data_IF_630361923143
#
_entry.id   IF_630361923143
#
_cell.length_a   1.000
_cell.length_b   1.000
_cell.length_c   1.000
_cell.angle_alpha   90.00
_cell.angle_beta   90.00
_cell.angle_gamma   90.00
#
_symmetry.space_group_name_H-M   'P 1'
#
loop_
_entity.id
_entity.type
_entity.pdbx_description
1 polymer ?
#
# COMPACT_ATOMS: atom_id res chain seq x y z
N UNK A 1 17.45 -0.83 -20.54
CA UNK A 1 19.25 -0.40 -19.71
C UNK A 1 19.09 -1.24 -18.39
N UNK A 2 20.14 -2.23 -18.78
CA UNK A 2 20.04 -3.42 -18.08
C UNK A 2 21.02 -2.80 -16.74
N UNK A 3 20.66 -3.49 -15.22
CA UNK A 3 21.44 -2.84 -14.11
C UNK A 3 23.08 -3.84 -14.22
N UNK A 4 23.65 -3.01 -13.83
CA UNK A 4 25.04 -3.73 -13.69
C UNK A 4 25.06 -4.81 -12.55
N UNK A 5 25.66 -5.74 -13.06
CA UNK A 5 26.15 -6.88 -11.93
C UNK A 5 26.70 -6.90 -11.07
N UNK A 6 27.06 -7.21 -10.40
CA UNK A 6 28.08 -6.59 -9.00
C UNK A 6 29.33 -7.45 -9.56
N UNK A 7 30.55 -6.50 -10.10
CA UNK A 7 31.70 -7.22 -10.38
C UNK A 7 32.68 -7.66 -9.32
N UNK A 8 33.33 -8.61 -9.29
CA UNK A 8 34.16 -8.55 -8.35
C UNK A 8 35.21 -7.76 -7.98
N UNK A 9 35.67 -6.85 -7.25
CA UNK A 9 36.92 -6.53 -7.32
C UNK A 9 37.18 -4.79 -6.83
N UNK A 10 35.98 -4.04 -6.90
CA UNK A 10 36.25 -2.33 -6.48
C UNK A 10 35.51 -2.25 -4.96
N UNK A 11 35.73 -1.20 -4.18
CA UNK A 11 35.26 -0.86 -3.06
C UNK A 11 33.95 -0.30 -2.94
N UNK A 12 33.02 -0.93 -3.62
CA UNK A 12 31.30 -0.56 -3.69
C UNK A 12 30.62 -1.48 -3.21
N UNK A 13 30.20 -2.52 -2.24
CA UNK A 13 29.42 -3.63 -2.60
C UNK A 13 27.87 -3.15 -2.96
N UNK A 14 27.91 -3.08 -4.15
CA UNK A 14 26.15 -3.08 -4.55
C UNK A 14 25.76 -4.21 -3.98
N UNK A 15 25.11 -3.95 -2.61
CA UNK A 15 24.21 -5.04 -1.75
C UNK A 15 23.10 -5.19 -2.77
N UNK A 16 23.09 -6.56 -3.37
CA UNK A 16 21.60 -6.99 -3.80
C UNK A 16 20.47 -7.11 -3.38
N UNK A 17 19.72 -5.78 -3.03
CA UNK A 17 18.93 -5.38 -2.40
C UNK A 17 17.16 -6.06 -2.72
N UNK A 18 17.84 -6.48 -3.77
CA UNK A 18 16.46 -7.52 -4.29
C UNK A 18 15.78 -8.74 -3.28
N UNK A 19 17.28 -9.19 -2.65
CA UNK A 19 16.97 -10.22 -1.49
C UNK A 19 16.12 -9.90 -0.62
N UNK A 20 16.42 -8.34 -0.24
CA UNK A 20 16.14 -7.70 1.00
C UNK A 20 14.52 -7.21 0.87
N UNK A 21 13.60 -8.22 1.29
CA UNK A 21 11.83 -7.96 1.09
C UNK A 21 11.33 -6.79 1.80
N UNK A 22 12.26 -6.11 3.24
CA UNK A 22 11.81 -5.46 4.04
C UNK A 22 12.23 -4.02 3.68
N UNK A 23 13.69 -3.77 2.84
CA UNK A 23 14.04 -2.72 1.94
C UNK A 23 13.19 -2.91 0.66
N UNK A 24 12.71 -3.55 -0.16
CA UNK A 24 12.28 -3.22 -0.93
C UNK A 24 10.10 -2.79 -0.83
N UNK A 25 9.67 -3.63 0.38
CA UNK A 25 8.67 -3.09 0.66
C UNK A 25 8.88 -1.53 1.43
N UNK A 26 9.72 -1.08 1.40
CA UNK A 26 9.99 0.25 1.82
C UNK A 26 10.30 1.28 0.75
N UNK A 27 10.91 0.74 -0.28
CA UNK A 27 10.95 1.21 -1.82
C UNK A 27 9.75 1.36 -2.28
N UNK A 28 9.05 0.47 -2.59
CA UNK A 28 8.05 0.58 -3.26
C UNK A 28 6.76 1.35 -2.08
N UNK A 29 6.56 1.17 -0.91
CA UNK A 29 5.87 2.27 -0.28
C UNK A 29 6.54 3.86 -0.48
N UNK A 30 7.23 3.98 -0.82
CA UNK A 30 7.99 5.45 -1.33
C UNK A 30 7.93 5.52 -2.51
N UNK A 31 8.43 5.12 -3.32
CA UNK A 31 7.33 5.17 -4.60
C UNK A 31 6.59 5.39 -5.19
N UNK A 32 5.13 4.63 -4.83
CA UNK A 32 4.19 4.91 -4.84
C UNK A 32 3.18 6.19 -4.16
N UNK A 33 3.80 6.28 -2.86
CA UNK A 33 3.60 7.63 -2.20
C UNK A 33 3.98 8.58 -2.84
N UNK A 34 5.14 9.07 -3.42
CA UNK A 34 5.95 10.08 -4.17
C UNK A 34 5.60 9.99 -5.48
N UNK A 35 5.15 9.16 -6.03
CA UNK A 35 4.33 9.06 -7.50
C UNK A 35 3.32 10.06 -7.24
N UNK A 36 2.39 9.54 -6.70
CA UNK A 36 0.97 10.08 -6.29
C UNK A 36 1.25 11.94 -5.68
N UNK A 37 2.18 11.96 -5.10
CA UNK A 37 2.66 13.71 -4.84
C UNK A 37 2.91 14.39 -5.92
N UNK A 38 3.50 13.41 -6.81
CA UNK A 38 4.00 14.35 -8.17
C UNK A 38 3.13 14.54 -9.33
N UNK A 39 2.42 12.75 -9.90
CA UNK A 39 1.56 13.03 -10.74
C UNK A 39 0.31 13.42 -10.99
N UNK A 40 -0.23 13.50 -9.63
CA UNK A 40 -1.71 14.25 -9.69
C UNK A 40 -1.60 15.45 -8.90
N UNK A 41 -2.90 16.20 -8.82
CA UNK A 41 -3.15 17.71 -8.09
C UNK A 41 -4.02 17.91 -7.47
N UNK A 42 -5.42 16.59 -7.40
CA UNK A 42 -6.67 16.51 -6.74
C UNK A 42 -6.52 16.20 -5.58
N UNK A 43 -5.70 15.41 -5.15
CA UNK A 43 -5.34 15.14 -3.53
C UNK A 43 -4.45 15.51 -2.89
N UNK A 44 -4.59 15.71 -1.70
CA UNK A 44 -3.21 15.92 -0.72
C UNK A 44 -2.47 14.12 -0.10
N UNK A 45 -1.67 14.15 -0.91
CA UNK A 45 -0.91 13.00 -0.20
C UNK A 45 0.30 12.89 0.74
N UNK A 46 -0.06 12.16 1.67
CA UNK A 46 0.78 11.77 3.13
C UNK A 46 0.74 10.77 3.86
N UNK A 47 1.46 10.49 4.70
CA UNK A 47 1.56 9.52 5.62
C UNK A 47 0.44 9.91 7.16
N UNK A 48 -0.28 9.27 7.50
CA UNK A 48 -1.28 9.50 8.34
C UNK A 48 -1.43 8.91 9.64
N UNK A 49 -1.40 9.05 10.91
CA UNK A 49 -1.30 8.56 12.02
C UNK A 49 -2.59 7.94 12.49
N UNK A 50 -3.52 7.44 12.37
CA UNK A 50 -4.68 7.04 12.83
C UNK A 50 -4.75 6.62 14.31
N UNK A 51 -5.83 8.14 15.00
CA UNK A 51 -6.04 7.42 16.02
C UNK A 51 -7.14 6.18 16.29
N UNK A 52 -6.59 5.59 17.40
CA UNK A 52 -7.66 4.57 17.84
C UNK A 52 -8.85 4.70 17.93
N UNK A 53 -10.03 4.35 17.88
CA UNK A 53 -11.56 4.65 18.33
C UNK A 53 -11.83 3.50 19.91
N UNK A 54 -10.50 3.54 20.56
CA UNK A 54 -10.77 2.84 21.81
C UNK A 54 -11.30 3.95 22.95
N UNK A 55 -11.52 3.00 24.39
CA UNK A 55 -11.69 3.66 25.07
C UNK A 55 -11.10 2.29 26.45
N UNK A 56 -10.59 3.50 27.24
CA UNK A 56 -9.60 2.28 28.61
C UNK A 56 -10.17 2.97 29.74
N UNK A 57 -10.44 1.99 30.46
CA UNK A 57 -10.44 2.50 32.31
C UNK A 57 -9.43 3.94 33.00
N UNK A 58 -8.16 3.15 32.17
CA UNK A 58 -7.16 4.03 32.38
C UNK A 58 -6.80 4.54 31.60
N UNK A 59 -7.09 5.93 31.09
CA UNK A 59 -6.52 6.91 30.24
C UNK A 59 -5.37 6.14 29.19
N UNK A 60 -4.17 6.01 30.54
CA UNK A 60 -2.87 5.68 30.33
C UNK A 60 -2.15 4.54 29.08
N UNK A 61 -3.43 3.49 29.60
CA UNK A 61 -2.78 2.36 28.79
C UNK A 61 -3.65 2.26 27.52
N UNK A 62 -3.82 3.07 26.91
CA UNK A 62 -4.24 3.34 25.41
C UNK A 62 -2.74 3.40 24.60
N UNK A 63 -1.69 4.10 25.38
CA UNK A 63 -0.43 4.42 24.98
C UNK A 63 0.29 3.41 24.63
N UNK A 64 -0.51 1.98 25.02
CA UNK A 64 -0.07 0.57 24.70
C UNK A 64 -0.35 0.04 23.55
N UNK A 65 -1.50 0.97 22.85
CA UNK A 65 -2.05 0.37 21.01
C UNK A 65 -1.14 0.42 20.51
N UNK A 66 -0.77 -0.52 19.39
CA UNK A 66 -0.09 -0.15 18.07
C UNK A 66 -0.31 0.75 17.51
N UNK A 67 0.96 1.80 16.67
CA UNK A 67 0.66 3.01 16.09
C UNK A 67 -0.29 2.52 15.11
N UNK A 68 -0.73 2.81 14.28
CA UNK A 68 -1.63 2.59 13.04
C UNK A 68 -1.18 3.91 11.97
N UNK A 69 -0.09 3.43 11.39
CA UNK A 69 0.78 3.89 10.56
C UNK A 69 0.77 4.40 9.13
N UNK A 70 -0.23 4.85 8.28
CA UNK A 70 -0.61 4.72 6.54
C UNK A 70 0.15 4.27 5.74
N UNK A 71 0.87 3.82 4.75
CA UNK A 71 1.78 4.16 4.04
C UNK A 71 1.06 4.84 2.88
N UNK A 72 0.24 5.57 2.15
CA UNK A 72 -0.37 6.56 1.64
C UNK A 72 -1.37 6.86 1.88
N UNK A 73 -1.81 8.20 2.64
CA UNK A 73 -3.21 8.37 2.39
C UNK A 73 -3.47 9.63 1.11
N UNK A 74 -4.50 9.71 0.25
CA UNK A 74 -4.54 10.70 -0.30
C UNK A 74 -5.62 10.65 -0.50
N UNK A 75 -5.82 12.34 -0.06
CA UNK A 75 -7.35 12.89 0.65
C UNK A 75 -8.26 14.40 -0.28
N UNK A 76 -8.82 14.65 -0.55
CA UNK A 76 -9.62 15.63 -0.93
C UNK A 76 -10.80 15.71 -0.18
N UNK A 77 -11.65 16.88 -0.24
CA UNK A 77 -12.68 17.26 0.66
C UNK A 77 -13.90 16.34 -0.16
N UNK A 78 -14.13 15.70 -0.78
CA UNK A 78 -14.97 14.74 -1.00
C UNK A 78 -14.55 12.88 -0.85
N UNK A 79 -13.58 12.64 -1.06
CA UNK A 79 -12.63 11.59 -1.34
C UNK A 79 -10.85 11.53 -0.07
N UNK A 80 -11.52 10.25 0.58
CA UNK A 80 -10.11 9.92 1.52
C UNK A 80 -9.63 8.65 1.23
N UNK A 81 -8.61 8.13 0.43
CA UNK A 81 -8.33 6.71 0.49
C UNK A 81 -6.93 6.71 0.76
N UNK A 82 -7.19 5.23 1.52
CA UNK A 82 -5.90 4.61 2.40
C UNK A 82 -5.57 3.43 1.95
N UNK A 83 -4.09 4.02 1.06
CA UNK A 83 -3.55 2.65 0.27
C UNK A 83 -2.56 2.29 0.73
N UNK A 84 -2.64 1.14 1.08
CA UNK A 84 -1.48 0.44 2.02
C UNK A 84 -0.39 -0.56 0.94
N UNK A 85 0.27 -0.32 0.79
CA UNK A 85 0.87 -1.51 -0.18
C UNK A 85 1.70 -2.64 0.21
N UNK A 86 2.29 -3.67 -0.05
CA UNK A 86 2.88 -4.63 0.55
C UNK A 86 3.70 -5.71 -0.85
N UNK A 87 5.03 -5.31 -0.56
CA UNK A 87 5.84 -5.86 -1.40
C UNK A 87 6.00 -7.28 -1.22
N UNK A 88 5.89 -8.21 -1.39
CA UNK A 88 6.29 -10.12 -1.46
C UNK A 88 6.88 -10.76 -2.72
N UNK A 89 7.88 -11.09 -2.12
CA UNK A 89 8.08 -12.19 -3.73
C UNK A 89 7.86 -13.36 -3.74
N UNK A 90 6.14 -13.58 -2.98
CA UNK A 90 5.31 -14.66 -3.16
C UNK A 90 4.26 -14.16 -3.03
N UNK A 91 4.02 -12.95 -3.56
CA UNK A 91 2.55 -12.44 -3.81
C UNK A 91 1.49 -13.28 -4.43
N UNK A 92 1.92 -14.52 -4.43
CA UNK A 92 1.18 -15.54 -5.07
C UNK A 92 1.94 -17.07 -5.25
N UNK A 93 1.98 -17.68 -4.45
CA UNK A 93 2.84 -18.68 -4.24
C UNK A 93 1.43 -19.50 -4.07
N UNK A 94 1.27 -20.58 -5.13
CA UNK A 94 0.00 -21.27 -5.53
C UNK A 94 0.02 -22.75 -4.87
N UNK A 95 -0.02 -22.36 -3.08
CA UNK A 95 -0.27 -23.69 -2.21
C UNK A 95 -1.54 -24.47 -2.13
N UNK A 96 -2.46 -23.83 -3.01
CA UNK A 96 -3.84 -24.49 -3.88
C UNK A 96 -4.20 -23.81 -4.62
N UNK A 97 -4.66 -24.28 -5.87
CA UNK A 97 -6.03 -23.80 -7.20
C UNK A 97 -6.54 -22.25 -6.91
N UNK A 98 -6.37 -21.57 -5.83
CA UNK A 98 -6.47 -20.36 -6.14
C UNK A 98 -5.90 -19.43 -5.45
N UNK A 99 -5.20 -18.28 -5.96
CA UNK A 99 -4.62 -17.35 -5.18
C UNK A 99 -5.30 -16.87 -3.94
N UNK A 100 -5.04 -16.77 -2.29
CA UNK A 100 -5.62 -16.18 -1.99
C UNK A 100 -4.97 -15.11 -1.08
N UNK A 101 -6.22 -14.07 -0.62
CA UNK A 101 -5.34 -12.83 0.26
C UNK A 101 -4.72 -13.11 1.18
N UNK A 102 -3.51 -11.95 1.62
CA UNK A 102 -3.23 -12.44 2.60
C UNK A 102 -3.90 -11.90 3.78
N UNK A 103 -4.04 -12.19 5.05
CA UNK A 103 -5.08 -11.77 5.75
C UNK A 103 -4.83 -10.72 6.69
N UNK A 104 -3.08 -11.02 6.96
CA UNK A 104 -2.70 -9.87 8.28
C UNK A 104 -2.91 -8.32 7.28
N UNK A 105 -2.88 -8.40 5.72
CA UNK A 105 -2.53 -6.97 5.28
C UNK A 105 -4.23 -6.45 5.20
N UNK A 106 -5.15 -7.61 4.96
CA UNK A 106 -6.88 -6.92 4.81
C UNK A 106 -6.57 -6.62 6.28
N UNK A 107 -6.87 -7.37 7.44
CA UNK A 107 -6.97 -6.91 8.69
C UNK A 107 -6.16 -5.68 9.19
N UNK A 108 -5.27 -5.41 8.53
CA UNK A 108 -4.31 -3.66 8.87
C UNK A 108 -5.19 -2.79 8.14
N UNK A 109 -5.42 -3.00 6.85
CA UNK A 109 -6.26 -1.78 6.13
C UNK A 109 -7.54 -2.15 6.75
N UNK A 110 -8.50 -3.29 7.02
CA UNK A 110 -9.65 -2.67 7.61
C UNK A 110 -9.60 -1.98 9.22
N UNK A 111 -8.06 -2.40 9.67
CA UNK A 111 -7.91 -1.70 11.24
C UNK A 111 -7.87 -0.08 11.05
N UNK A 112 -7.65 0.54 10.04
CA UNK A 112 -7.40 1.57 9.39
C UNK A 112 -8.86 2.59 8.98
N UNK A 113 -9.56 1.53 8.25
CA UNK A 113 -11.00 1.97 7.36
C UNK A 113 -11.70 2.31 9.00
N UNK A 114 -11.96 1.09 9.81
CA UNK A 114 -12.77 1.34 11.37
C UNK A 114 -12.62 2.08 11.97
N UNK A 115 -11.19 2.70 12.11
CA UNK A 115 -11.18 3.79 12.75
C UNK A 115 -10.26 5.17 12.51
N UNK A 116 -10.43 5.30 11.37
CA UNK A 116 -10.70 7.20 10.28
C UNK A 116 -12.77 7.21 10.86
N UNK A 117 -12.24 8.81 11.13
CA UNK A 117 -13.83 9.50 10.97
C UNK A 117 -13.46 10.36 9.64
N UNK A 118 -14.18 10.10 8.65
CA UNK A 118 -14.25 11.11 7.42
C UNK A 118 -14.94 12.38 7.99
N UNK A 119 -14.42 13.39 7.33
CA UNK A 119 -15.53 14.40 7.23
C UNK A 119 -16.57 14.31 6.71
N UNK A 120 -17.84 14.93 6.95
CA UNK A 120 -19.10 14.66 6.62
C UNK A 120 -19.12 14.72 5.38
N UNK A 121 -20.35 14.18 4.52
CA UNK A 121 -19.79 14.17 3.02
C UNK A 121 -19.08 13.20 2.33
N UNK A 122 -17.84 12.59 2.97
CA UNK A 122 -16.48 12.49 2.89
C UNK A 122 -16.45 11.20 2.54
N UNK A 123 -16.24 10.69 1.17
CA UNK A 123 -16.20 9.01 1.15
C UNK A 123 -15.07 8.58 1.49
N UNK A 124 -15.01 7.18 2.32
CA UNK A 124 -13.58 6.53 3.01
C UNK A 124 -13.57 5.26 2.08
N UNK A 125 -12.62 5.39 1.46
CA UNK A 125 -12.42 3.58 0.82
C UNK A 125 -10.59 2.99 0.85
N UNK A 126 -10.71 1.87 0.94
CA UNK A 126 -9.08 1.24 0.94
C UNK A 126 -9.00 0.56 -0.14
N UNK A 127 -7.29 0.87 -0.70
CA UNK A 127 -6.50 -0.13 -1.29
C UNK A 127 -5.51 -0.69 -1.10
N UNK A 128 -5.54 -1.84 -1.54
CA UNK A 128 -4.39 -2.80 -0.77
C UNK A 128 -3.32 -3.28 -2.80
N UNK A 129 -2.55 -2.76 -2.55
CA UNK A 129 -1.47 -2.46 -3.81
C UNK A 129 -0.49 -3.56 -3.88
N UNK A 130 -0.49 -4.59 -4.73
CA UNK A 130 1.02 -5.34 -4.57
C UNK A 130 1.67 -5.02 -6.03
N UNK A 131 2.56 -5.38 -6.12
CA UNK A 131 3.40 -5.52 -7.58
C UNK A 131 2.97 -7.05 -7.64
N UNK A 132 2.65 -7.20 -9.30
CA UNK A 132 2.96 -8.31 -9.62
C UNK A 132 3.80 -8.83 -10.41
N UNK A 133 4.04 -10.35 -9.58
CA UNK A 133 5.04 -10.84 -10.22
C UNK A 133 4.62 -12.42 -11.39
N UNK A 134 3.39 -12.71 -11.11
CA UNK A 134 3.08 -13.97 -12.23
C UNK A 134 1.49 -13.79 -12.52
N UNK A 135 0.86 -13.32 -11.71
CA UNK A 135 -1.20 -13.38 -11.89
C UNK A 135 -1.59 -11.67 -11.87
N UNK A 136 -2.58 -11.26 -12.29
CA UNK A 136 -3.11 -9.91 -12.20
C UNK A 136 -4.07 -10.41 -11.27
N UNK A 137 -4.74 -9.64 -10.27
CA UNK A 137 -5.75 -9.66 -9.41
C UNK A 137 -6.19 -7.98 -9.51
N UNK A 138 -7.44 -7.99 -9.88
CA UNK A 138 -8.33 -6.58 -9.13
C UNK A 138 -9.29 -6.59 -9.47
N UNK A 139 -9.76 -6.93 -7.94
CA UNK A 139 -11.03 -7.25 -6.86
C UNK A 139 -11.21 -5.63 -6.11
N UNK A 140 -12.99 -6.11 -5.76
CA UNK A 140 -13.52 -5.25 -5.40
C UNK A 140 -14.86 -5.78 -4.22
N UNK A 141 -14.52 -4.90 -2.77
CA UNK A 141 -15.29 -5.44 -1.85
C UNK A 141 -15.73 -4.13 -1.03
N UNK A 142 -16.54 -4.82 -0.29
CA UNK A 142 -16.75 -4.16 0.82
C UNK A 142 -16.82 -4.41 2.02
N UNK A 143 -15.74 -4.20 3.06
CA UNK A 143 -15.38 -4.10 3.98
C UNK A 143 -15.08 -3.24 5.57
N UNK A 144 -16.65 -3.12 6.46
CA UNK A 144 -16.93 -2.74 7.52
C UNK A 144 -17.65 -1.81 6.94
N UNK A 145 -18.16 -1.37 5.97
CA UNK A 145 -18.95 -0.07 5.18
C UNK A 145 -18.16 0.15 4.30
N UNK A 146 -16.79 0.13 3.81
CA UNK A 146 -16.08 0.76 3.43
C UNK A 146 -15.78 -0.20 1.93
N UNK A 147 -15.72 0.81 0.63
CA UNK A 147 -14.84 -0.23 -0.56
C UNK A 147 -13.55 -0.49 -0.72
N UNK A 148 -13.03 -1.18 -0.84
CA UNK A 148 -12.11 -1.49 -0.94
C UNK A 148 -11.76 -2.41 -2.26
N UNK A 149 -10.45 -2.15 -2.50
CA UNK A 149 -10.02 -2.70 -3.94
C UNK A 149 -8.93 -3.36 -3.60
N UNK A 150 -8.46 -4.59 -4.39
CA UNK A 150 -7.10 -5.22 -3.72
C UNK A 150 -7.03 -5.34 -5.20
N UNK A 151 -5.79 -4.89 -5.56
CA UNK A 151 -4.67 -4.79 -7.03
C UNK A 151 -3.81 -5.13 -6.87
N UNK A 152 -3.21 -5.77 -8.03
CA UNK A 152 -1.89 -6.11 -8.51
C UNK A 152 -1.48 -5.09 -9.59
N UNK A 153 -0.16 -4.64 -9.27
CA UNK A 153 0.81 -3.41 -10.57
C UNK A 153 1.41 -4.19 -11.02
N UNK A 154 1.58 -4.69 -12.53
CA UNK A 154 2.46 -4.68 -13.71
C UNK A 154 3.45 -3.87 -13.22
N UNK A 155 4.74 -4.51 -12.50
CA UNK A 155 5.98 -3.73 -13.34
C UNK A 155 6.94 -4.05 -14.24
N UNK A 156 6.51 -4.80 -15.21
CA UNK A 156 7.14 -6.14 -16.24
C UNK A 156 7.08 -4.56 -17.71
N UNK A 157 6.39 -3.50 -17.21
CA UNK A 157 5.97 -2.68 -18.76
C UNK A 157 6.68 -1.45 -18.48
N UNK A 158 6.62 -1.25 -19.67
CA UNK A 158 7.45 0.28 -19.81
C UNK A 158 6.37 1.33 -18.75
N UNK A 159 7.54 2.45 -18.10
CA UNK A 159 7.20 3.70 -17.39
C UNK A 159 5.53 4.09 -17.28
N UNK A 160 5.43 4.43 -18.41
CA UNK A 160 4.36 5.18 -18.86
C UNK A 160 3.25 4.14 -18.69
N UNK A 161 3.08 2.99 -18.91
CA UNK A 161 1.60 2.37 -18.88
C UNK A 161 1.96 2.23 -17.06
N UNK A 162 3.04 1.69 -16.33
CA UNK A 162 2.67 1.90 -14.58
C UNK A 162 2.21 3.22 -14.40
N UNK A 163 2.62 3.91 -14.81
CA UNK A 163 2.54 5.74 -14.79
C UNK A 163 0.72 5.52 -14.79
N UNK A 164 0.03 5.08 -15.89
CA UNK A 164 -1.17 5.20 -16.42
C UNK A 164 -1.94 4.12 -15.37
N UNK A 165 -1.67 2.59 -14.93
CA UNK A 165 -2.46 2.22 -14.08
C UNK A 165 -2.61 2.99 -12.78
N UNK A 166 -1.39 3.39 -11.74
CA UNK A 166 -1.09 3.75 -10.98
C UNK A 166 -2.35 4.85 -10.86
N UNK A 167 -2.55 5.85 -11.50
CA UNK A 167 -3.53 7.37 -12.13
C UNK A 167 -4.79 6.17 -11.81
N UNK A 168 -4.80 5.82 -12.34
CA UNK A 168 -6.16 4.57 -12.89
C UNK A 168 -6.86 4.30 -11.52
N UNK A 169 -5.91 3.68 -10.34
CA UNK A 169 -6.12 3.22 -9.09
C UNK A 169 -7.66 4.16 -8.35
N UNK A 170 -6.79 5.90 -8.81
CA UNK A 170 -7.35 6.60 -7.82
C UNK A 170 -8.10 7.68 -8.60
N UNK A 171 -8.55 7.25 -9.85
CA UNK A 171 -9.20 8.07 -10.57
C UNK A 171 -11.06 8.27 -10.58
#
# INVERSE_FOLDING_TARGET
>A
TALPAPADGGRGRFVDFRRDERLMARLFEQAVRNFYRREQRQYRVFTETIAWQAAAPVPQDLALLPTMLTDTTLESPARKIILDTKYYAAALRPRYDQPRLIAPHLYQLYAYLQNVRPAAGQHLEGILLYPAATAAVDVRYTLGGHPVRIVTLDLHQPWPGIAADLLALVA
#
